data_IF_220564541955
#
_entry.id   IF_220564541955
#
_cell.length_a   1.000
_cell.length_b   1.000
_cell.length_c   1.000
_cell.angle_alpha   90.00
_cell.angle_beta   90.00
_cell.angle_gamma   90.00
#
_symmetry.space_group_name_H-M   'P 1'
#
loop_
_entity.id
_entity.type
_entity.pdbx_description
1 polymer ?
#
# COMPACT_ATOMS: atom_id res chain seq x y z
N UNK A 1 20.79 4.91 11.62
CA UNK A 1 19.46 5.73 12.42
C UNK A 1 17.76 5.09 11.41
N UNK A 2 17.19 4.15 11.64
CA UNK A 2 15.49 3.82 10.89
C UNK A 2 14.94 5.33 10.65
N UNK A 3 15.32 5.59 9.59
CA UNK A 3 13.91 6.48 8.80
C UNK A 3 12.82 6.44 8.75
N UNK A 4 12.43 5.34 9.56
CA UNK A 4 10.56 5.14 10.32
C UNK A 4 10.31 5.44 11.60
N UNK A 5 11.24 5.61 12.53
CA UNK A 5 11.00 6.08 13.73
C UNK A 5 10.05 6.96 14.17
N UNK A 6 9.98 8.17 13.15
CA UNK A 6 9.05 9.23 12.93
C UNK A 6 7.43 8.77 12.07
N UNK A 7 7.36 7.69 12.05
CA UNK A 7 5.96 7.21 11.70
C UNK A 7 4.81 7.29 12.63
N UNK A 8 4.20 7.71 12.63
CA UNK A 8 2.99 6.90 14.42
C UNK A 8 2.03 6.31 12.45
N UNK A 9 2.68 5.06 13.22
CA UNK A 9 1.80 3.48 12.73
C UNK A 9 0.41 3.83 12.97
N UNK A 10 -0.74 3.60 11.95
CA UNK A 10 -1.83 3.07 12.37
C UNK A 10 -2.55 2.42 11.48
N UNK A 11 -3.32 1.06 11.54
CA UNK A 11 -3.85 0.69 10.61
C UNK A 11 -5.40 0.42 10.56
N UNK A 12 -5.86 0.37 9.86
CA UNK A 12 -7.57 0.19 9.57
C UNK A 12 -7.93 -0.42 8.88
N UNK A 13 -9.03 -1.02 9.29
CA UNK A 13 -9.72 -1.97 8.30
C UNK A 13 -11.11 -1.04 7.99
N UNK A 14 -11.60 -1.18 7.01
CA UNK A 14 -12.77 -0.31 6.47
C UNK A 14 -13.49 -1.49 5.86
N UNK A 15 -14.93 -1.38 6.37
CA UNK A 15 -16.05 -2.11 5.34
C UNK A 15 -16.38 -1.66 4.47
N UNK A 16 -15.64 -2.04 3.39
CA UNK A 16 -15.92 -1.78 1.65
C UNK A 16 -16.01 -2.87 1.04
N UNK A 17 -17.38 -2.94 0.02
CA UNK A 17 -17.17 -4.03 -1.11
C UNK A 17 -16.15 -4.19 -2.45
N UNK A 18 -15.51 -2.41 -1.76
CA UNK A 18 -13.84 -2.24 -2.63
C UNK A 18 -13.10 -2.86 -2.57
N UNK A 19 -12.26 -3.38 -4.03
CA UNK A 19 -10.99 -4.02 -3.90
C UNK A 19 -9.75 -3.22 -3.54
N UNK A 20 -9.65 -2.54 -2.36
CA UNK A 20 -8.65 -1.43 -2.58
C UNK A 20 -7.54 -1.73 -0.75
N UNK A 21 -6.52 -0.90 -0.80
CA UNK A 21 -6.30 -0.81 0.00
C UNK A 21 -5.00 -0.03 -0.29
N UNK A 22 -4.56 1.20 0.55
CA UNK A 22 -3.83 2.57 0.65
C UNK A 22 -3.12 3.08 1.67
N UNK A 23 -1.82 3.70 1.66
CA UNK A 23 -0.92 4.12 2.56
C UNK A 23 -1.58 5.74 2.46
N UNK A 24 -0.94 6.30 3.59
CA UNK A 24 -0.96 7.85 3.63
C UNK A 24 0.04 8.53 4.34
N UNK A 25 0.54 9.29 3.46
CA UNK A 25 1.93 10.12 4.09
C UNK A 25 1.73 10.11 6.36
N UNK A 26 2.52 9.64 6.79
CA UNK A 26 2.42 9.78 8.58
C UNK A 26 2.68 8.45 8.70
N UNK A 27 2.23 7.24 7.81
CA UNK A 27 2.19 6.01 8.74
C UNK A 27 0.75 5.20 8.73
N UNK A 28 -0.25 6.04 8.44
CA UNK A 28 -1.62 5.53 8.36
C UNK A 28 -2.01 4.70 7.04
N UNK A 29 -2.57 3.40 7.39
CA UNK A 29 -2.33 2.18 6.36
C UNK A 29 -4.28 1.73 6.72
N UNK A 30 -5.32 2.15 5.47
CA UNK A 30 -6.49 1.63 5.18
C UNK A 30 -6.10 0.29 4.24
N UNK A 31 -7.30 -0.58 4.87
CA UNK A 31 -7.37 -1.60 4.21
C UNK A 31 -8.76 -1.71 4.25
N UNK A 32 -9.89 -2.39 2.63
CA UNK A 32 -10.93 -2.55 2.95
C UNK A 32 -11.26 -4.11 2.86
N UNK A 33 -12.52 -4.52 3.46
CA UNK A 33 -13.14 -5.77 3.71
C UNK A 33 -12.96 -6.83 2.08
N UNK A 34 -13.45 -5.67 1.27
CA UNK A 34 -13.33 -6.08 -0.28
C UNK A 34 -11.98 -6.93 -0.95
N UNK A 35 -10.87 -6.22 -0.35
CA UNK A 35 -9.59 -6.75 -0.61
C UNK A 35 -9.10 -8.47 0.19
N UNK A 36 -9.90 -8.47 1.05
CA UNK A 36 -9.58 -9.86 1.86
C UNK A 36 -9.17 -11.00 1.04
N UNK A 37 -10.73 -11.81 0.23
CA UNK A 37 -10.76 -12.50 -0.81
C UNK A 37 -9.72 -12.91 -1.65
N UNK A 38 -8.80 -11.39 -2.25
CA UNK A 38 -7.36 -11.43 -2.61
C UNK A 38 -6.22 -11.97 -1.91
N UNK A 39 -6.28 -11.26 -0.86
CA UNK A 39 -5.53 -11.56 0.50
C UNK A 39 -5.06 -13.50 0.90
N UNK A 40 -6.58 -13.65 1.03
CA UNK A 40 -6.57 -14.80 1.52
C UNK A 40 -6.26 -15.29 2.69
N UNK A 41 -4.90 -14.84 2.75
CA UNK A 41 -4.57 -15.05 4.36
C UNK A 41 -3.26 -13.99 4.97
N UNK A 42 -3.14 -14.03 5.71
CA UNK A 42 -1.35 -13.43 6.79
C UNK A 42 -0.56 -12.80 6.04
N UNK A 43 -0.05 -13.99 4.87
CA UNK A 43 1.09 -13.59 4.48
C UNK A 43 0.23 -12.39 2.84
N UNK A 44 -0.42 -13.04 2.27
CA UNK A 44 -0.98 -11.60 1.56
C UNK A 44 -1.60 -10.35 2.21
N UNK A 45 -1.85 -10.57 2.98
CA UNK A 45 -1.97 -9.30 3.92
C UNK A 45 -0.69 -8.36 4.15
N UNK A 46 0.10 -9.54 4.48
CA UNK A 46 1.54 -8.95 4.23
C UNK A 46 2.16 -8.75 3.74
N UNK A 47 2.06 -9.27 2.36
CA UNK A 47 2.54 -8.34 1.32
C UNK A 47 1.72 -7.07 0.51
N UNK A 48 0.61 -6.86 1.03
CA UNK A 48 -0.54 -6.42 -0.03
C UNK A 48 0.48 -4.48 1.50
N UNK A 49 0.21 -4.59 2.51
CA UNK A 49 1.30 -4.19 3.46
C UNK A 49 1.98 -3.44 3.64
N UNK A 50 3.46 -4.41 2.97
CA UNK A 50 4.30 -4.34 2.54
C UNK A 50 4.70 -3.56 1.30
N UNK A 51 4.06 -3.64 0.41
CA UNK A 51 4.11 -2.92 -0.86
C UNK A 51 3.37 -1.37 -0.35
N UNK A 52 1.61 -1.16 0.12
CA UNK A 52 2.36 0.08 0.72
C UNK A 52 2.79 0.68 1.83
N UNK A 53 3.21 0.16 2.90
CA UNK A 53 4.92 0.76 3.70
C UNK A 53 5.41 0.94 2.58
N UNK A 54 6.17 0.08 1.82
CA UNK A 54 7.09 0.61 0.12
C UNK A 54 6.74 1.88 -0.29
N UNK A 55 5.70 2.31 -0.58
CA UNK A 55 5.15 3.51 -1.08
C UNK A 55 5.72 5.04 0.13
N UNK A 56 5.14 4.75 1.12
CA UNK A 56 5.50 5.59 1.99
C UNK A 56 6.79 5.87 2.43
N UNK A 57 7.56 4.71 2.48
CA UNK A 57 9.19 4.79 2.90
C UNK A 57 10.11 5.20 1.90
N UNK A 58 9.78 5.12 0.77
CA UNK A 58 10.44 6.06 -0.58
C UNK A 58 9.61 6.99 -0.71
N UNK A 59 8.99 7.58 0.06
CA UNK A 59 8.41 9.39 -0.60
C UNK A 59 7.48 9.21 -1.42
N UNK A 60 7.13 8.08 -2.49
CA UNK A 60 6.32 8.40 -3.76
C UNK A 60 4.71 9.04 -3.84
N UNK A 61 4.68 9.23 -2.13
CA UNK A 61 3.48 10.43 -2.81
C UNK A 61 3.83 12.09 -2.34
N UNK A 62 5.06 12.13 -1.87
CA UNK A 62 5.79 13.39 -2.03
C UNK A 62 6.19 13.95 -3.48
N UNK A 63 6.86 12.64 -4.03
CA UNK A 63 7.50 12.88 -5.93
C UNK A 63 6.09 12.69 -6.93
N UNK A 64 4.89 11.90 -6.35
CA UNK A 64 3.44 12.22 -7.34
C UNK A 64 3.32 13.45 -7.32
N UNK A 65 3.68 14.76 -6.63
CA UNK A 65 3.13 16.11 -6.36
C UNK A 65 4.07 17.37 -6.73
N UNK A 66 5.06 17.07 -7.19
CA UNK A 66 6.29 17.91 -7.40
C UNK A 66 5.91 18.70 -8.17
N UNK A 67 4.44 18.19 -9.36
CA UNK A 67 4.08 19.04 -10.62
C UNK A 67 2.99 19.98 -10.30
N UNK A 68 2.14 19.46 -9.34
CA UNK A 68 1.05 19.94 -8.58
C UNK A 68 1.27 20.33 -6.72
N UNK A 69 1.51 21.94 -6.81
CA UNK A 69 1.31 22.22 -5.82
C UNK A 69 1.82 21.60 -3.89
N UNK A 70 2.98 21.77 -4.03
CA UNK A 70 3.20 21.17 -2.30
C UNK A 70 2.38 22.17 -1.49
N UNK A 71 1.46 23.00 -1.37
CA UNK A 71 0.92 23.25 -0.88
C UNK A 71 -0.38 22.44 -0.51
N UNK A 72 -0.71 21.49 -1.39
CA UNK A 72 -2.13 20.84 -1.66
C UNK A 72 -1.66 19.47 -0.52
N UNK A 73 -0.35 19.43 -0.62
CA UNK A 73 0.18 17.71 0.32
C UNK A 73 -0.25 18.40 1.57
N UNK A 74 0.27 19.72 1.66
CA UNK A 74 0.60 20.25 3.62
C UNK A 74 -0.89 20.46 4.03
N UNK A 75 -1.78 21.03 3.23
CA UNK A 75 -3.43 20.75 3.28
C UNK A 75 -3.87 19.98 3.84
N UNK A 76 -3.59 18.67 2.78
CA UNK A 76 -4.33 17.40 3.40
C UNK A 76 -3.65 16.58 4.16
N UNK A 77 -2.30 16.56 4.24
CA UNK A 77 -1.30 16.40 5.75
C UNK A 77 -1.96 16.84 6.75
N UNK A 78 -2.53 18.35 6.87
CA UNK A 78 -3.02 19.08 7.82
C UNK A 78 -4.45 18.65 8.30
N UNK A 79 -5.03 18.73 7.25
CA UNK A 79 -6.78 17.87 7.72
C UNK A 79 -6.96 16.92 8.14
N UNK A 80 -5.92 15.74 7.55
CA UNK A 80 -5.88 14.26 7.54
C UNK A 80 -5.15 14.23 9.61
N UNK A 81 -4.36 15.14 9.59
CA UNK A 81 -4.10 15.70 11.18
C UNK A 81 -5.28 15.76 12.07
N UNK A 82 -5.73 17.18 11.46
CA UNK A 82 -6.59 17.82 12.52
C UNK A 82 -8.25 17.06 12.47
N UNK A 83 -8.43 15.96 11.45
CA UNK A 83 -9.49 14.84 12.07
C UNK A 83 -8.66 13.62 12.89
N UNK A 84 -8.01 13.36 12.65
CA UNK A 84 -7.65 12.82 13.82
C UNK A 84 -7.06 12.91 15.16
N UNK A 85 -6.78 14.08 14.98
CA UNK A 85 -6.51 14.92 16.61
C UNK A 85 -7.51 15.22 17.56
N UNK A 86 -8.84 15.45 16.25
CA UNK A 86 -10.20 15.98 17.08
C UNK A 86 -10.79 15.51 17.94
N UNK A 87 -10.10 14.12 18.27
CA UNK A 87 -11.07 13.39 19.32
C UNK A 87 -12.31 12.96 19.31
N UNK A 88 -12.48 12.32 17.95
CA UNK A 88 -13.71 11.57 17.75
C UNK A 88 -13.49 10.30 17.18
N UNK A 89 -13.46 9.49 18.75
CA UNK A 89 -13.22 7.77 18.79
C UNK A 89 -14.22 7.27 17.66
N UNK A 90 -15.09 7.79 17.09
CA UNK A 90 -16.37 7.46 16.68
C UNK A 90 -16.97 7.49 15.03
N UNK A 91 -15.96 8.41 14.42
CA UNK A 91 -16.33 8.81 13.20
C UNK A 91 -14.88 8.60 12.04
N UNK A 92 -15.15 7.03 11.84
CA UNK A 92 -14.01 6.78 10.54
C UNK A 92 -15.33 7.29 9.47
N UNK A 93 -15.68 8.37 9.35
CA UNK A 93 -15.97 8.78 8.72
C UNK A 93 -16.23 9.11 7.04
N UNK A 94 -16.89 9.03 6.34
CA UNK A 94 -17.18 8.96 5.43
C UNK A 94 -16.18 10.20 4.50
N UNK A 95 -15.22 10.59 4.91
CA UNK A 95 -14.45 12.11 4.97
C UNK A 95 -13.02 10.93 5.01
N UNK A 96 -13.15 10.27 5.96
CA UNK A 96 -11.68 9.54 5.42
C UNK A 96 -11.41 8.58 4.50
N UNK A 97 -12.87 7.83 4.10
CA UNK A 97 -12.83 6.97 3.07
C UNK A 97 -12.96 8.54 1.75
N UNK A 98 -13.44 9.52 2.08
CA UNK A 98 -13.45 10.23 0.65
C UNK A 98 -12.24 11.15 0.32
N UNK A 99 -11.50 11.27 1.87
CA UNK A 99 -9.95 11.50 1.09
C UNK A 99 -9.05 10.33 0.66
N UNK A 100 -9.21 9.29 1.46
CA UNK A 100 -8.18 8.08 0.89
C UNK A 100 -8.75 7.84 -0.11
N UNK A 101 -9.90 8.02 -0.97
CA UNK A 101 -10.29 8.14 -2.31
C UNK A 101 -9.54 8.95 -3.10
N UNK A 102 -9.57 10.12 -2.51
CA UNK A 102 -8.26 11.29 -3.18
C UNK A 102 -7.33 11.32 -2.90
N UNK A 103 -6.61 10.29 -2.01
CA UNK A 103 -5.24 10.21 -1.92
C UNK A 103 -5.11 8.72 -2.45
N UNK A 104 -5.91 8.01 -2.47
CA UNK A 104 -5.57 6.78 -3.54
C UNK A 104 -6.09 7.07 -4.98
N UNK A 105 -6.27 8.25 -5.59
CA UNK A 105 -6.37 8.67 -6.62
C UNK A 105 -4.79 9.41 -7.38
N UNK A 106 -3.80 8.81 -6.44
CA UNK A 106 -2.38 9.24 -6.53
C UNK A 106 -1.98 7.47 -7.55
N UNK A 107 -2.11 8.13 -8.70
CA UNK A 107 -1.33 6.95 -9.39
C UNK A 107 0.02 7.08 -10.18
N UNK A 108 0.44 5.89 -9.63
CA UNK A 108 2.44 5.79 -9.31
C UNK A 108 2.46 5.45 -10.52
N UNK A 109 3.71 5.95 -10.62
CA UNK A 109 4.57 5.60 -11.98
C UNK A 109 5.40 3.80 -11.86
N UNK A 110 5.55 3.67 -12.81
CA UNK A 110 6.13 2.26 -12.84
C UNK A 110 7.58 2.02 -11.93
N UNK A 111 8.28 2.87 -12.24
CA UNK A 111 9.33 2.59 -11.26
C UNK A 111 9.37 2.64 -9.55
N UNK A 112 8.37 3.61 -9.26
CA UNK A 112 7.83 3.73 -7.98
C UNK A 112 7.29 2.40 -7.69
N UNK A 113 6.03 1.74 -8.21
CA UNK A 113 5.85 0.24 -8.33
C UNK A 113 7.12 -0.81 -7.96
N UNK A 114 7.58 -0.76 -8.88
CA UNK A 114 8.54 -1.61 -9.08
C UNK A 114 9.50 -1.77 -7.82
N UNK A 115 9.68 -0.40 -7.16
CA UNK A 115 10.40 0.11 -5.71
C UNK A 115 9.56 -0.15 -4.62
N UNK A 116 8.16 -0.11 -4.78
CA UNK A 116 6.94 -0.64 -3.76
C UNK A 116 7.28 -2.05 -3.91
N UNK A 117 6.94 -2.72 -4.63
CA UNK A 117 7.03 -4.00 -4.48
C UNK A 117 8.18 -4.81 -4.19
N UNK A 118 9.62 -4.46 -4.15
CA UNK A 118 11.19 -4.85 -3.61
C UNK A 118 10.74 -4.58 -2.36
N UNK A 119 10.77 -3.50 -1.82
CA UNK A 119 10.54 -2.69 -0.75
C UNK A 119 9.13 -3.69 0.09
N UNK A 120 8.45 -4.39 -0.45
CA UNK A 120 7.42 -4.82 -0.15
C UNK A 120 7.71 -6.61 0.42
N UNK A 121 8.26 -6.78 -0.61
CA UNK A 121 9.13 -8.37 -0.71
C UNK A 121 9.71 -8.22 0.60
N UNK A 122 10.81 -7.54 1.26
CA UNK A 122 11.58 -7.52 1.89
C UNK A 122 10.93 -6.96 2.77
N UNK A 123 10.41 -6.30 3.32
CA UNK A 123 9.59 -6.14 4.22
C UNK A 123 8.56 -7.39 4.88
N UNK A 124 7.18 -8.03 4.21
CA UNK A 124 7.21 -9.49 4.47
C UNK A 124 8.35 -10.75 4.66
N UNK A 125 8.93 -10.48 4.20
CA UNK A 125 10.01 -11.35 4.25
C UNK A 125 10.77 -11.70 5.81
N UNK A 126 11.58 -10.39 6.18
CA UNK A 126 11.80 -9.97 7.34
C UNK A 126 10.54 -10.15 8.55
N UNK A 127 9.58 -9.32 8.54
CA UNK A 127 8.76 -10.41 9.26
C UNK A 127 8.18 -11.49 9.02
N UNK A 128 8.84 -12.74 8.92
CA UNK A 128 8.98 -14.11 8.66
C UNK A 128 7.31 -14.55 7.78
N UNK A 129 6.83 -13.89 6.78
CA UNK A 129 6.25 -13.98 5.63
C UNK A 129 6.35 -14.63 4.74
N UNK A 130 6.56 -15.82 3.50
CA UNK A 130 7.24 -16.01 2.38
C UNK A 130 6.79 -15.17 1.65
N UNK A 131 7.85 -14.75 0.51
CA UNK A 131 7.60 -13.33 0.02
C UNK A 131 7.11 -13.86 -1.56
N UNK A 132 6.84 -15.25 -1.47
CA UNK A 132 6.12 -15.71 -3.15
C UNK A 132 4.70 -15.40 -2.88
N UNK A 133 3.93 -14.98 -2.01
CA UNK A 133 2.74 -14.91 -1.65
C UNK A 133 2.66 -13.59 -2.28
N UNK A 134 3.33 -12.90 -2.16
CA UNK A 134 3.27 -11.54 -2.97
C UNK A 134 2.98 -11.84 -4.52
N UNK A 135 3.87 -12.63 -5.31
CA UNK A 135 3.25 -12.51 -6.79
C UNK A 135 1.89 -13.25 -6.57
N UNK A 136 1.96 -14.15 -5.73
CA UNK A 136 0.12 -14.57 -5.81
C UNK A 136 -0.62 -14.00 -5.55
N UNK A 137 -0.74 -12.77 -4.58
CA UNK A 137 -1.34 -11.74 -4.62
C UNK A 137 -1.77 -10.77 -5.74
N UNK A 138 -0.44 -10.58 -6.71
CA UNK A 138 -0.36 -10.01 -7.91
C UNK A 138 -1.30 -10.78 -8.86
N UNK A 139 -0.98 -11.99 -9.38
CA UNK A 139 -1.27 -12.74 -9.92
C UNK A 139 -2.72 -12.87 -9.65
N UNK A 140 -3.21 -12.64 -8.76
CA UNK A 140 -4.84 -13.00 -8.56
C UNK A 140 -5.61 -11.46 -8.35
N UNK A 141 -4.88 -10.60 -8.18
CA UNK A 141 -5.66 -9.11 -8.76
C UNK A 141 -6.01 -9.16 -10.36
N UNK A 142 -4.50 -9.93 -10.67
CA UNK A 142 -4.93 -9.59 -12.15
C UNK A 142 -5.85 -10.73 -13.07
N UNK A 143 -6.14 -11.56 -12.19
CA UNK A 143 -7.37 -12.61 -12.72
C UNK A 143 -8.23 -12.10 -12.34
N UNK A 144 -8.67 -11.43 -11.37
CA UNK A 144 -10.42 -10.70 -10.97
C UNK A 144 -10.00 -9.94 -12.17
N UNK A 145 -9.98 -9.38 -12.91
CA UNK A 145 -10.16 -7.81 -13.93
C UNK A 145 -10.93 -8.32 -14.67
N UNK A 146 -12.22 -8.91 -14.64
CA UNK A 146 -13.73 -8.38 -15.62
C UNK A 146 -13.88 -7.21 -15.74
N UNK A 147 -14.45 -6.57 -16.97
CA UNK A 147 -14.67 -5.44 -16.96
C UNK A 147 -14.64 -4.15 -16.00
N UNK A 148 -13.56 -3.58 -15.60
CA UNK A 148 -13.37 -2.62 -14.41
C UNK A 148 -12.27 -2.52 -13.98
N UNK A 149 -12.19 -3.80 -13.73
CA UNK A 149 -10.95 -4.31 -12.57
C UNK A 149 -10.99 -4.41 -10.68
N UNK A 150 -10.21 -4.51 -10.18
CA UNK A 150 -10.11 -4.43 -9.09
C UNK A 150 -9.32 -2.35 -8.91
N UNK A 151 -10.05 -1.69 -7.73
CA UNK A 151 -9.84 -0.04 -7.83
C UNK A 151 -8.57 0.13 -7.86
N UNK A 152 -8.00 -0.81 -6.46
CA UNK A 152 -6.31 -0.61 -6.66
C UNK A 152 -5.47 -0.84 -7.83
N UNK A 153 -6.25 -1.48 -8.67
CA UNK A 153 -5.44 -1.28 -10.38
C UNK A 153 -5.24 -0.49 -10.43
N UNK A 154 -6.33 0.83 -10.42
CA UNK A 154 -6.45 2.23 -11.01
C UNK A 154 -5.33 3.06 -10.31
N UNK A 155 -4.59 3.19 -9.34
CA UNK A 155 -3.56 3.65 -8.97
C UNK A 155 -2.34 2.73 -8.54
N UNK A 156 -2.52 1.82 -8.63
CA UNK A 156 -1.34 0.52 -8.34
C UNK A 156 -1.53 -0.31 -10.31
N UNK A 157 -1.18 0.03 -11.54
CA UNK A 157 -1.03 -0.83 -12.52
C UNK A 157 -0.87 -2.37 -12.30
N UNK A 158 -1.32 -3.25 -12.91
CA UNK A 158 -0.23 -4.13 -13.02
C UNK A 158 0.07 -4.79 -13.90
N UNK A 159 1.63 -4.71 -14.32
CA UNK A 159 1.51 -5.48 -15.77
C UNK A 159 2.47 -6.55 -15.17
N UNK A 160 2.39 -7.06 -16.36
CA UNK A 160 3.08 -8.52 -16.52
C UNK A 160 4.55 -8.04 -16.20
N UNK A 161 4.87 -6.99 -16.73
CA UNK A 161 6.20 -6.42 -16.08
C UNK A 161 6.31 -6.32 -14.73
N UNK A 162 5.66 -5.93 -13.89
CA UNK A 162 5.57 -6.01 -12.37
C UNK A 162 6.02 -7.33 -11.91
N UNK A 163 5.12 -8.31 -11.81
CA UNK A 163 5.24 -9.87 -11.76
C UNK A 163 6.87 -10.18 -12.16
N UNK A 164 7.04 -10.36 -13.65
CA UNK A 164 8.35 -10.48 -14.33
C UNK A 164 9.62 -9.88 -13.34
N UNK A 165 9.59 -8.78 -12.58
CA UNK A 165 10.12 -8.45 -11.77
C UNK A 165 10.42 -8.47 -10.66
N UNK A 166 9.30 -8.97 -9.95
CA UNK A 166 9.38 -9.70 -8.55
C UNK A 166 9.60 -11.15 -8.38
N UNK A 167 9.55 -11.58 -9.64
CA UNK A 167 9.86 -13.12 -9.88
C UNK A 167 11.58 -12.79 -9.69
N UNK A 168 12.18 -12.37 -10.66
CA UNK A 168 13.50 -11.75 -10.87
C UNK A 168 14.52 -11.44 -9.15
N UNK A 169 13.31 -10.68 -8.45
CA UNK A 169 13.87 -9.96 -7.44
C UNK A 169 13.48 -11.40 -6.33
N UNK A 170 12.90 -12.23 -6.51
CA UNK A 170 12.47 -13.23 -5.30
C UNK A 170 13.61 -13.96 -4.52
N UNK A 171 14.52 -14.59 -5.34
CA UNK A 171 15.88 -15.38 -4.99
C UNK A 171 16.44 -14.03 -3.72
N UNK A 172 16.50 -12.96 -3.76
CA UNK A 172 17.24 -11.95 -2.89
C UNK A 172 16.18 -11.45 -2.02
N UNK A 173 14.50 -11.07 -1.95
CA UNK A 173 13.90 -11.45 -0.81
C UNK A 173 13.72 -12.78 -0.03
N UNK A 174 14.04 -13.95 -0.66
CA UNK A 174 14.24 -15.06 0.16
C UNK A 174 15.31 -15.26 0.83
N UNK A 175 16.30 -14.59 1.04
CA UNK A 175 17.46 -14.40 1.64
C UNK A 175 16.98 -13.74 3.37
N UNK A 176 16.23 -12.44 3.21
CA UNK A 176 15.90 -12.10 4.42
C UNK A 176 14.84 -12.92 4.50
N UNK A 177 13.94 -13.64 4.26
CA UNK A 177 13.19 -14.98 4.63
C UNK A 177 13.60 -15.41 5.81
N UNK A 178 14.88 -16.49 4.72
CA UNK A 178 15.51 -17.20 5.60
C UNK A 178 16.29 -16.96 6.95
N UNK A 179 16.20 -15.64 6.89
CA UNK A 179 17.12 -14.69 8.30
C UNK A 179 16.02 -14.76 9.19
N UNK A 180 14.58 -14.84 9.46
CA UNK A 180 13.38 -14.37 10.04
C UNK A 180 13.23 -15.63 10.65
N UNK A 181 13.92 -16.44 10.45
CA UNK A 181 13.61 -17.97 10.69
C UNK A 181 14.12 -18.32 11.94
#
# INVERSE_FOLDING_TARGET
ANKVDYLNWEFNLIKSDDVNAFAMPGGKIAFYTGIMPIAKNDAGIAAIMGHEIGHVIAGHHAEGKSNETAAGIVMIGKQVADIVTGGATSVISNDLVGQGLSLGLLKFNRTQEYEADKYGMIFMAMAGYNPEEALAVWERMAAGGSSGGPEILSTHPNTENRIKKMKEFLPEAMKYYNQSK
#
